data_IF_024938052489
#
_entry.id   IF_024938052489
#
_cell.length_a   1.000
_cell.length_b   1.000
_cell.length_c   1.000
_cell.angle_alpha   90.00
_cell.angle_beta   90.00
_cell.angle_gamma   90.00
#
_symmetry.space_group_name_H-M   'P 1'
#
loop_
_entity.id
_entity.type
_entity.pdbx_description
1 polymer ?
#
# COMPACT_ATOMS: atom_id res chain seq x y z
N UNK A 1 15.12 22.83 15.59
CA UNK A 1 15.06 22.77 14.75
C UNK A 1 14.14 22.65 13.68
N UNK A 2 13.75 21.72 12.79
CA UNK A 2 13.45 22.01 11.36
C UNK A 2 11.83 21.64 11.18
N UNK A 3 10.89 21.01 12.29
CA UNK A 3 9.96 20.73 12.88
C UNK A 3 9.14 21.38 12.08
N UNK A 4 8.71 22.60 12.02
CA UNK A 4 7.43 23.50 11.32
C UNK A 4 7.46 23.46 9.91
N UNK A 5 8.41 23.92 9.55
CA UNK A 5 9.20 23.87 8.12
C UNK A 5 8.93 22.43 7.39
N UNK A 6 9.07 21.54 8.17
CA UNK A 6 9.14 20.18 7.40
C UNK A 6 8.14 19.66 7.31
N UNK A 7 6.76 20.07 8.20
CA UNK A 7 5.67 19.56 8.19
C UNK A 7 4.35 20.37 7.70
N UNK A 8 4.85 21.60 7.24
CA UNK A 8 4.25 22.57 6.53
C UNK A 8 4.67 22.60 4.87
N UNK A 9 5.41 22.45 4.64
CA UNK A 9 6.11 22.19 3.29
C UNK A 9 7.68 21.57 3.26
N UNK A 10 7.38 19.99 3.19
CA UNK A 10 9.20 19.16 3.06
C UNK A 10 9.37 19.33 2.04
N UNK A 11 9.25 19.83 0.31
CA UNK A 11 9.86 20.39 -0.70
C UNK A 11 9.95 21.17 -0.28
N UNK A 12 9.58 22.32 0.31
CA UNK A 12 10.23 23.57 0.44
C UNK A 12 11.28 23.81 1.68
N UNK A 13 11.06 23.00 2.23
CA UNK A 13 12.09 22.87 3.58
C UNK A 13 13.36 21.48 3.32
N UNK A 14 13.66 20.57 2.19
CA UNK A 14 14.44 20.00 1.04
C UNK A 14 15.47 20.76 0.47
N UNK A 15 14.13 21.63 -0.19
CA UNK A 15 14.73 22.77 -1.26
C UNK A 15 15.63 23.97 -0.98
N UNK A 16 15.35 24.14 0.12
CA UNK A 16 15.80 25.48 1.04
C UNK A 16 17.42 24.44 1.58
N UNK A 17 17.46 23.47 2.37
CA UNK A 17 18.63 22.72 2.59
C UNK A 17 19.24 22.33 1.67
N UNK A 18 18.99 21.86 0.20
CA UNK A 18 19.66 21.98 -0.88
C UNK A 18 20.46 23.01 -1.48
N UNK A 19 19.59 24.63 -1.48
CA UNK A 19 19.97 25.69 -1.95
C UNK A 19 21.15 26.29 -0.96
N UNK A 20 21.22 25.67 0.66
CA UNK A 20 22.31 26.79 1.29
C UNK A 20 23.51 26.11 1.18
N UNK A 21 23.41 24.86 0.83
CA UNK A 21 24.74 24.07 0.42
C UNK A 21 25.47 24.12 -0.82
N UNK A 22 24.93 25.37 -1.95
CA UNK A 22 25.30 25.17 -3.29
C UNK A 22 26.37 26.22 -2.96
N UNK A 23 27.59 25.69 -4.27
CA UNK A 23 27.23 25.25 -4.95
C UNK A 23 27.36 23.27 -5.10
N UNK A 24 27.63 22.82 -3.84
CA UNK A 24 27.79 21.48 -4.15
C UNK A 24 26.27 20.89 -3.81
N UNK A 25 26.33 19.60 -4.19
CA UNK A 25 24.98 18.93 -3.85
C UNK A 25 25.45 17.38 -3.01
N UNK A 26 26.32 18.22 -2.01
CA UNK A 26 26.65 16.67 -1.10
C UNK A 26 25.60 16.54 0.14
N UNK A 27 25.45 15.09 0.68
CA UNK A 27 24.15 15.22 1.37
C UNK A 27 24.52 16.25 2.63
N UNK A 28 23.07 16.73 3.01
CA UNK A 28 23.28 16.85 4.20
C UNK A 28 22.08 16.77 5.33
N UNK A 29 22.27 16.95 6.95
CA UNK A 29 21.42 16.52 7.73
C UNK A 29 20.26 17.85 8.11
N UNK A 30 18.92 17.21 8.64
CA UNK A 30 18.22 17.89 8.96
C UNK A 30 17.58 17.57 10.75
N UNK A 31 17.73 18.15 11.29
CA UNK A 31 16.96 17.86 12.59
C UNK A 31 15.46 17.97 12.52
N UNK A 32 14.73 16.88 12.57
CA UNK A 32 13.38 17.06 12.94
C UNK A 32 12.56 16.08 14.24
N UNK A 33 12.12 16.84 15.29
CA UNK A 33 11.12 16.18 16.11
C UNK A 33 12.74 15.08 17.32
N UNK A 34 13.68 15.65 17.08
CA UNK A 34 15.08 14.62 17.88
C UNK A 34 15.38 13.70 17.02
N UNK A 35 15.29 13.40 16.25
CA UNK A 35 15.71 12.59 14.73
C UNK A 35 16.20 13.26 13.84
N UNK A 36 18.05 12.83 13.73
CA UNK A 36 18.05 13.41 12.66
C UNK A 36 18.48 12.31 11.10
N UNK A 37 17.48 13.59 10.49
CA UNK A 37 17.27 13.36 8.71
C UNK A 37 18.40 13.32 7.92
N UNK A 38 19.15 12.39 7.53
CA UNK A 38 20.31 12.09 6.37
C UNK A 38 19.54 12.64 4.92
N UNK A 39 20.34 13.62 4.14
CA UNK A 39 19.01 14.18 2.92
C UNK A 39 20.35 14.11 2.01
N UNK A 40 19.83 13.22 1.17
CA UNK A 40 21.07 12.32 -0.62
C UNK A 40 20.02 13.29 -1.40
N UNK A 41 20.33 14.20 -2.49
CA UNK A 41 19.72 14.65 -3.61
C UNK A 41 20.49 14.44 -5.24
N UNK A 42 21.62 14.52 -5.06
CA UNK A 42 22.23 13.86 -6.46
C UNK A 42 22.30 12.48 -6.40
N UNK A 43 21.86 12.16 -7.93
CA UNK A 43 21.87 11.12 -8.63
C UNK A 43 22.91 9.90 -7.66
N UNK A 44 24.11 10.22 -7.77
CA UNK A 44 25.40 9.54 -7.58
C UNK A 44 25.25 8.97 -6.03
N UNK A 45 24.61 10.09 -5.39
CA UNK A 45 24.53 9.82 -3.49
C UNK A 45 23.26 8.64 -3.13
N UNK A 46 22.35 8.66 -4.00
CA UNK A 46 20.94 8.43 -4.39
C UNK A 46 21.72 6.49 -4.55
N UNK A 47 22.06 6.67 -5.68
CA UNK A 47 22.54 5.63 -6.06
C UNK A 47 23.38 4.66 -5.26
N UNK A 48 24.37 5.63 -3.87
CA UNK A 48 25.14 4.95 -3.13
C UNK A 48 24.57 4.40 -2.23
N UNK A 49 23.36 4.99 -1.35
CA UNK A 49 22.39 4.76 -0.93
C UNK A 49 21.84 3.52 -1.02
N UNK A 50 21.22 2.77 -1.98
CA UNK A 50 20.15 2.09 -2.71
C UNK A 50 21.01 1.10 -2.69
N UNK A 51 22.30 1.29 -3.24
CA UNK A 51 23.08 -0.23 -3.35
C UNK A 51 24.33 -0.86 -2.27
N UNK A 52 23.69 0.32 -1.13
CA UNK A 52 24.31 -0.46 0.55
C UNK A 52 23.76 -1.03 1.28
N UNK A 53 23.07 -2.33 0.75
CA UNK A 53 22.03 -3.16 2.11
C UNK A 53 22.58 -3.18 2.96
N UNK A 54 24.12 -3.47 3.04
CA UNK A 54 25.00 -3.84 4.09
C UNK A 54 24.93 -2.93 5.23
N UNK A 55 25.09 -1.89 5.59
CA UNK A 55 25.12 -0.81 6.38
C UNK A 55 23.18 0.06 6.40
N UNK A 56 22.38 0.15 5.18
CA UNK A 56 20.88 0.62 5.42
C UNK A 56 20.19 -0.22 5.52
N UNK A 57 19.12 -0.27 6.02
CA UNK A 57 18.27 -1.12 6.03
C UNK A 57 16.97 -0.49 6.12
N UNK A 58 15.58 -1.34 5.19
CA UNK A 58 14.05 -0.55 5.54
C UNK A 58 13.52 -1.57 6.11
N UNK A 59 14.32 -2.62 6.63
CA UNK A 59 13.37 -3.58 7.57
C UNK A 59 13.19 -3.29 9.36
N UNK A 60 13.83 -1.64 9.37
CA UNK A 60 13.27 -1.52 10.71
C UNK A 60 12.02 -0.03 10.76
N UNK A 61 12.39 0.14 9.48
CA UNK A 61 10.92 1.25 9.18
C UNK A 61 9.62 0.09 8.76
N UNK A 62 10.10 -0.81 8.01
CA UNK A 62 8.87 -1.92 7.86
C UNK A 62 8.23 -2.21 9.11
N UNK A 63 9.18 -2.58 10.28
CA UNK A 63 8.92 -3.32 10.86
C UNK A 63 8.08 -2.37 12.49
N UNK A 64 8.50 -0.78 12.37
CA UNK A 64 7.25 0.06 13.43
C UNK A 64 5.96 0.39 11.82
N UNK A 65 6.40 0.43 11.12
CA UNK A 65 4.77 0.47 10.24
C UNK A 65 4.02 -1.02 10.30
N UNK A 66 4.29 -1.66 10.97
CA UNK A 66 3.75 -3.24 11.43
C UNK A 66 3.05 -3.01 12.32
N UNK A 67 4.10 -2.71 13.17
CA UNK A 67 3.63 -2.28 15.10
C UNK A 67 2.71 -1.04 15.04
N UNK A 68 2.65 0.07 14.38
CA UNK A 68 1.98 0.95 14.59
C UNK A 68 0.34 0.94 14.21
N UNK A 69 0.82 -0.16 13.09
CA UNK A 69 -0.25 -0.73 12.64
C UNK A 69 -1.11 -1.37 13.44
N UNK A 70 -0.53 -1.63 14.45
CA UNK A 70 -1.12 -2.69 15.94
C UNK A 70 -0.62 -3.47 15.65
N UNK A 71 -0.20 -4.69 14.64
CA UNK A 71 0.52 -5.88 14.64
C UNK A 71 0.74 -6.41 16.00
N UNK A 72 0.71 -7.62 16.85
CA UNK A 72 1.17 -7.77 18.05
C UNK A 72 3.11 -7.94 17.49
N UNK A 73 3.75 -8.09 18.32
CA UNK A 73 5.24 -7.79 18.89
C UNK A 73 5.19 -9.29 18.26
N UNK A 74 4.68 -10.82 18.37
CA UNK A 74 4.74 -11.71 18.42
C UNK A 74 4.72 -12.21 16.67
N UNK A 75 3.61 -11.39 16.03
CA UNK A 75 3.31 -11.60 14.76
C UNK A 75 4.50 -10.85 14.14
N UNK A 76 4.76 -9.62 14.20
CA UNK A 76 5.66 -9.05 13.69
C UNK A 76 7.06 -9.98 13.54
N UNK A 77 7.41 -10.33 14.82
CA UNK A 77 8.68 -11.18 15.12
C UNK A 77 9.04 -12.37 13.61
N UNK A 78 7.17 -13.30 13.63
CA UNK A 78 7.70 -14.22 13.22
C UNK A 78 7.32 -13.77 11.42
N UNK A 79 6.42 -12.33 11.19
CA UNK A 79 6.85 -11.84 9.88
C UNK A 79 8.24 -11.35 9.26
N UNK A 80 9.66 -11.51 10.29
CA UNK A 80 11.10 -11.34 9.62
C UNK A 80 11.49 -12.87 10.09
N UNK A 81 11.25 -13.45 10.29
CA UNK A 81 12.11 -14.85 10.50
C UNK A 81 11.88 -15.85 9.57
N UNK A 82 12.99 -16.03 9.28
CA UNK A 82 12.93 -17.18 8.20
C UNK A 82 12.24 -18.21 8.82
N UNK A 83 11.46 -19.04 7.91
CA UNK A 83 10.68 -20.17 7.82
C UNK A 83 11.29 -21.18 6.79
N UNK A 84 12.28 -22.14 7.10
CA UNK A 84 12.57 -23.00 6.15
C UNK A 84 11.70 -24.17 5.18
N UNK A 85 10.90 -24.31 6.16
CA UNK A 85 9.99 -25.79 5.87
C UNK A 85 8.50 -24.68 5.67
N UNK A 86 8.10 -23.90 5.76
CA UNK A 86 7.21 -22.56 5.00
C UNK A 86 6.81 -23.35 3.00
N UNK A 87 5.43 -23.52 3.15
CA UNK A 87 5.17 -23.51 1.91
C UNK A 87 6.09 -23.37 0.92
N UNK A 88 5.82 -21.82 0.90
CA UNK A 88 6.67 -20.83 -0.19
C UNK A 88 7.93 -21.02 -0.17
N UNK A 89 8.96 -21.28 0.93
CA UNK A 89 10.36 -21.53 1.30
C UNK A 89 10.69 -22.83 0.18
N UNK A 90 9.54 -24.14 0.34
CA UNK A 90 9.87 -25.14 -0.57
C UNK A 90 10.51 -25.69 -1.81
N UNK A 91 12.03 -25.80 -1.27
CA UNK A 91 12.18 -25.72 -3.10
C UNK A 91 13.84 -25.09 -3.39
N UNK A 92 13.84 -23.68 -2.35
CA UNK A 92 14.35 -22.34 -2.80
C UNK A 92 15.67 -22.65 -2.18
N UNK A 93 16.90 -22.27 -2.58
CA UNK A 93 18.37 -22.54 -2.37
C UNK A 93 18.40 -22.00 -1.01
N UNK A 94 17.68 -20.52 -0.67
CA UNK A 94 17.70 -19.61 0.64
C UNK A 94 15.91 -19.82 0.90
N UNK A 95 16.04 -19.76 2.63
CA UNK A 95 14.38 -19.42 2.82
C UNK A 95 14.34 -17.87 2.87
N UNK A 96 13.07 -17.28 2.49
CA UNK A 96 12.75 -16.19 2.67
C UNK A 96 11.75 -16.03 3.86
N UNK A 97 12.00 -14.51 4.80
CA UNK A 97 10.99 -14.06 5.71
C UNK A 97 9.78 -13.63 4.96
N UNK A 98 8.67 -14.03 5.81
CA UNK A 98 7.28 -13.36 5.11
C UNK A 98 7.69 -12.22 4.28
N UNK A 99 8.20 -11.11 4.81
CA UNK A 99 7.94 -9.86 4.53
C UNK A 99 8.70 -9.56 3.06
N UNK A 100 9.67 -10.52 3.09
CA UNK A 100 10.41 -11.25 1.68
C UNK A 100 9.38 -11.81 0.77
N UNK A 101 9.07 -12.68 0.94
CA UNK A 101 8.12 -13.50 0.73
C UNK A 101 6.85 -12.66 -0.51
N UNK A 102 6.23 -11.55 0.17
CA UNK A 102 4.86 -11.12 -0.09
C UNK A 102 5.44 -10.12 -1.26
N UNK A 103 7.30 -9.70 -1.22
CA UNK A 103 7.75 -9.12 -2.50
C UNK A 103 7.54 -9.70 -3.65
N UNK A 104 8.11 -11.23 -3.17
CA UNK A 104 8.09 -12.54 -4.70
C UNK A 104 7.06 -12.91 -4.72
N UNK A 105 5.91 -12.54 -4.05
CA UNK A 105 4.54 -13.16 -4.86
C UNK A 105 3.74 -11.82 -5.22
N UNK A 106 3.82 -10.76 -5.20
CA UNK A 106 4.12 -9.68 -6.08
C UNK A 106 4.49 -9.59 -7.32
N UNK A 107 5.96 -10.19 -7.41
CA UNK A 107 6.78 -9.98 -8.93
C UNK A 107 6.35 -11.59 -9.21
N UNK A 108 5.54 -12.26 -8.82
CA UNK A 108 4.76 -13.82 -9.29
C UNK A 108 3.62 -13.54 -9.85
N UNK A 109 3.17 -12.60 -9.47
CA UNK A 109 2.11 -11.93 -9.73
C UNK A 109 1.47 -11.37 -11.23
N UNK A 110 2.80 -10.08 -10.79
CA UNK A 110 3.31 -8.73 -12.23
C UNK A 110 4.22 -8.99 -13.33
N UNK A 111 4.49 -10.39 -12.64
CA UNK A 111 6.26 -10.56 -13.96
C UNK A 111 5.22 -11.05 -15.47
N UNK A 112 6.10 -11.05 -16.48
CA UNK A 112 5.35 -11.30 -17.57
C UNK A 112 5.03 -12.37 -17.77
N UNK A 113 3.81 -12.96 -18.52
CA UNK A 113 3.18 -14.49 -18.08
C UNK A 113 1.65 -14.65 -17.75
N UNK A 114 1.10 -15.90 -17.83
CA UNK A 114 0.09 -16.27 -17.82
C UNK A 114 -1.32 -15.05 -16.49
N UNK A 115 -0.09 -15.18 -15.57
CA UNK A 115 -0.80 -14.27 -14.17
C UNK A 115 -1.28 -13.10 -14.42
N UNK A 116 -0.12 -12.30 -15.14
CA UNK A 116 -0.32 -10.67 -15.66
C UNK A 116 -1.02 -10.78 -16.62
N UNK A 117 -1.06 -11.83 -17.83
CA UNK A 117 -2.26 -11.41 -19.07
C UNK A 117 -3.42 -12.16 -18.08
N UNK A 118 -4.15 -12.69 -17.42
CA UNK A 118 -5.56 -13.13 -16.85
C UNK A 118 -5.94 -11.84 -16.19
N UNK A 119 -4.78 -11.16 -15.73
CA UNK A 119 -5.31 -9.53 -14.51
C UNK A 119 -5.79 -8.93 -15.76
N UNK A 120 -5.01 -8.61 -16.47
CA UNK A 120 -5.20 -7.13 -17.35
C UNK A 120 -6.59 -7.91 -18.43
N UNK A 121 -6.69 -8.89 -19.16
CA UNK A 121 -7.35 -9.48 -20.15
C UNK A 121 -8.98 -9.54 -19.48
N UNK A 122 -8.55 -10.23 -18.16
CA UNK A 122 -9.81 -10.79 -17.53
C UNK A 122 -10.70 -9.84 -16.88
N UNK A 123 -10.04 -8.46 -15.91
CA UNK A 123 -10.47 -7.42 -15.27
C UNK A 123 -10.41 -6.24 -15.28
N UNK A 124 -8.81 -5.71 -15.58
CA UNK A 124 -8.80 -4.60 -15.58
C UNK A 124 -8.60 -4.27 -17.16
N UNK A 125 -8.79 -4.64 -17.73
CA UNK A 125 -9.36 -3.85 -19.28
C UNK A 125 -10.72 -3.79 -19.32
N UNK A 126 -11.41 -4.57 -19.34
CA UNK A 126 -13.01 -4.99 -19.47
C UNK A 126 -13.72 -3.67 -18.29
N UNK A 127 -12.93 -3.72 -17.65
CA UNK A 127 -13.71 -2.87 -16.26
C UNK A 127 -13.25 -1.45 -16.49
N UNK A 128 -11.87 -1.05 -17.35
CA UNK A 128 -11.72 -0.02 -17.69
C UNK A 128 -12.20 0.49 -18.91
N UNK A 129 -12.47 -0.19 -19.80
CA UNK A 129 -13.30 -0.09 -20.94
C UNK A 129 -14.86 0.73 -20.52
N UNK A 130 -15.45 -0.44 -19.67
CA UNK A 130 -16.82 0.26 -18.71
C UNK A 130 -17.18 1.18 -18.82
N UNK A 131 -15.52 1.24 -17.49
CA UNK A 131 -15.74 3.40 -17.14
C UNK A 131 -15.32 4.20 -18.17
N UNK A 132 -15.17 3.80 -19.14
CA UNK A 132 -15.00 4.65 -20.35
C UNK A 132 -15.89 5.19 -20.78
N UNK A 133 -17.58 3.77 -20.85
CA UNK A 133 -18.69 4.36 -21.39
C UNK A 133 -19.31 5.50 -21.12
N UNK A 134 -19.16 6.40 -21.94
CA UNK A 134 -20.09 7.59 -21.65
C UNK A 134 -21.57 7.88 -21.45
N UNK A 135 -22.03 6.45 -22.22
CA UNK A 135 -23.31 6.33 -22.64
C UNK A 135 -24.23 5.42 -21.43
N UNK A 136 -23.08 4.76 -20.32
CA UNK A 136 -23.87 4.11 -19.55
C UNK A 136 -24.60 5.11 -18.33
N UNK A 137 -25.71 5.09 -18.27
CA UNK A 137 -26.21 5.54 -17.12
C UNK A 137 -25.73 5.43 -15.59
N UNK A 138 -25.32 3.91 -15.36
CA UNK A 138 -24.35 4.51 -14.05
C UNK A 138 -23.33 4.58 -13.76
N UNK A 139 -22.76 5.38 -14.63
CA UNK A 139 -21.23 6.16 -15.05
C UNK A 139 -21.20 7.60 -14.19
N UNK A 140 -20.96 7.33 -12.42
CA UNK A 140 -20.79 8.12 -12.12
C UNK A 140 -19.91 8.95 -12.24
N UNK A 141 -19.19 8.82 -12.98
CA UNK A 141 -17.72 9.91 -13.24
C UNK A 141 -18.45 11.46 -14.02
N UNK A 142 -19.70 10.62 -15.17
CA UNK A 142 -20.27 11.33 -16.15
C UNK A 142 -21.24 12.65 -15.54
N UNK A 143 -20.33 13.63 -15.55
CA UNK A 143 -21.30 15.03 -14.76
C UNK A 143 -22.72 15.53 -15.95
N UNK A 144 -22.52 15.55 -16.93
CA UNK A 144 -23.24 16.12 -18.18
C UNK A 144 -23.17 15.04 -19.63
N UNK A 145 -24.16 15.38 -20.49
CA UNK A 145 -24.41 14.66 -21.44
C UNK A 145 -24.57 15.60 -21.98
N UNK A 146 -24.14 16.07 -23.91
CA UNK A 146 -24.24 16.76 -24.60
C UNK A 146 -23.98 16.32 -25.99
N UNK A 147 -24.85 15.62 -26.94
CA UNK A 147 -24.29 15.00 -28.18
C UNK A 147 -23.48 15.93 -29.15
N UNK A 148 -22.54 15.82 -29.44
CA UNK A 148 -21.63 14.65 -29.70
C UNK A 148 -20.62 14.07 -28.32
N UNK A 149 -20.87 15.00 -27.25
CA UNK A 149 -19.72 14.93 -25.68
C UNK A 149 -20.74 14.60 -24.69
N UNK A 150 -19.68 14.31 -23.86
CA UNK A 150 -20.30 13.99 -22.29
C UNK A 150 -18.78 14.97 -21.20
N UNK A 151 -19.11 15.25 -20.54
CA UNK A 151 -18.49 16.26 -19.36
C UNK A 151 -18.05 15.19 -18.54
N UNK A 152 -16.65 14.82 -17.89
CA UNK A 152 -16.63 13.89 -17.16
C UNK A 152 -15.61 14.39 -15.56
N UNK A 153 -16.16 13.95 -14.15
CA UNK A 153 -15.27 13.96 -13.42
C UNK A 153 -14.19 13.38 -13.49
N UNK A 154 -13.01 13.49 -14.14
CA UNK A 154 -11.37 13.05 -14.13
C UNK A 154 -11.28 12.27 -12.61
N UNK A 155 -11.71 12.96 -11.47
CA UNK A 155 -11.35 12.16 -10.30
C UNK A 155 -11.85 11.39 -9.96
N UNK A 156 -13.48 11.59 -10.24
CA UNK A 156 -14.37 10.04 -9.93
C UNK A 156 -13.56 9.23 -11.20
N UNK A 157 -13.41 9.73 -12.09
CA UNK A 157 -13.20 8.15 -12.96
C UNK A 157 -11.76 7.59 -12.38
N UNK A 158 -10.77 7.83 -11.88
CA UNK A 158 -9.61 7.76 -11.41
C UNK A 158 -10.06 6.68 -10.23
N UNK A 159 -10.78 7.32 -9.23
CA UNK A 159 -11.30 6.35 -7.91
C UNK A 159 -12.14 5.39 -8.71
N UNK A 160 -12.61 5.74 -9.11
CA UNK A 160 -13.39 4.46 -9.55
C UNK A 160 -13.05 3.42 -10.40
N UNK A 161 -11.81 3.59 -11.29
CA UNK A 161 -11.22 2.88 -11.99
C UNK A 161 -9.89 2.05 -11.29
N UNK A 162 -8.96 2.89 -10.37
CA UNK A 162 -7.87 2.73 -9.93
C UNK A 162 -8.45 2.43 -8.50
N UNK A 163 -9.24 2.49 -7.69
CA UNK A 163 -9.66 2.17 -6.50
C UNK A 163 -10.55 0.80 -6.67
N UNK A 164 -11.93 1.39 -6.90
CA UNK A 164 -13.01 0.31 -6.66
C UNK A 164 -12.88 -0.98 -7.41
N UNK A 165 -12.34 -0.48 -8.92
CA UNK A 165 -11.88 -1.78 -9.69
C UNK A 165 -10.74 -2.51 -9.74
N UNK A 166 -9.53 -1.91 -9.18
CA UNK A 166 -7.95 -2.32 -8.92
C UNK A 166 -8.41 -3.69 -7.38
N UNK A 167 -9.32 -3.24 -6.65
CA UNK A 167 -9.87 -3.68 -5.33
C UNK A 167 -10.78 -5.24 -5.78
N UNK A 168 -11.79 -4.62 -6.55
CA UNK A 168 -12.37 -6.20 -7.49
C UNK A 168 -11.33 -7.18 -8.23
N UNK A 169 -10.59 -6.39 -8.91
CA UNK A 169 -9.85 -7.27 -9.42
C UNK A 169 -9.22 -8.44 -8.32
N UNK A 170 -8.21 -7.70 -7.68
CA UNK A 170 -7.46 -8.48 -6.62
C UNK A 170 -8.41 -8.90 -6.27
N UNK A 171 -9.20 -8.83 -4.92
CA UNK A 171 -9.68 -9.36 -3.80
C UNK A 171 -11.38 -10.18 -4.43
N UNK A 172 -11.72 -9.95 -5.68
CA UNK A 172 -13.10 -10.65 -6.17
C UNK A 172 -14.15 -9.75 -5.20
N UNK A 173 -15.39 -10.22 -5.82
CA UNK A 173 -16.67 -8.79 -5.93
C UNK A 173 -16.94 -8.84 -4.01
N UNK A 174 -16.39 -10.10 -3.10
CA UNK A 174 -17.33 -10.47 -1.94
C UNK A 174 -16.35 -9.11 -0.84
N UNK A 175 -15.46 -8.27 -1.13
CA UNK A 175 -15.07 -7.32 -0.42
C UNK A 175 -15.73 -6.08 -0.38
N UNK A 176 -16.07 -5.64 -1.80
CA UNK A 176 -16.93 -4.80 -1.86
C UNK A 176 -18.36 -4.68 -1.35
N UNK A 177 -18.57 -6.53 -1.94
CA UNK A 177 -20.36 -6.20 -1.73
C UNK A 177 -20.27 -6.52 0.04
N UNK A 178 -19.48 -7.04 1.25
CA UNK A 178 -19.40 -7.02 1.96
C UNK A 178 -18.82 -5.23 2.96
N UNK A 179 -18.18 -4.91 2.23
CA UNK A 179 -17.80 -3.33 2.98
C UNK A 179 -17.87 -2.68 1.49
N UNK A 180 -19.32 -1.99 1.18
CA UNK A 180 -19.29 -0.98 0.24
C UNK A 180 -18.75 -0.02 0.44
N UNK A 181 -18.43 0.77 1.65
CA UNK A 181 -18.17 1.54 1.94
C UNK A 181 -16.12 1.91 2.22
N UNK A 182 -15.36 0.85 1.97
CA UNK A 182 -14.22 0.75 1.57
C UNK A 182 -13.51 1.69 1.24
N UNK A 183 -13.96 2.21 0.09
CA UNK A 183 -13.10 3.51 -1.28
C UNK A 183 -13.44 4.41 -0.31
N UNK A 184 -14.09 4.65 0.50
CA UNK A 184 -14.16 6.28 1.02
C UNK A 184 -13.21 6.46 2.04
N UNK A 185 -13.51 5.55 3.15
CA UNK A 185 -11.80 5.46 3.97
C UNK A 185 -10.49 5.30 3.69
N UNK A 186 -10.59 4.72 2.33
CA UNK A 186 -9.50 4.49 1.50
C UNK A 186 -8.85 6.00 1.15
N UNK A 187 -9.54 6.59 0.53
CA UNK A 187 -9.48 7.92 0.08
C UNK A 187 -8.96 9.12 0.88
N UNK A 188 -9.94 8.55 2.35
CA UNK A 188 -9.40 9.55 3.89
C UNK A 188 -8.01 9.07 4.07
N UNK A 189 -7.79 7.93 4.32
CA UNK A 189 -6.63 7.43 4.19
C UNK A 189 -5.36 7.99 3.23
N UNK A 190 -5.37 8.38 2.15
CA UNK A 190 -4.54 8.80 1.00
C UNK A 190 -4.20 10.23 1.79
N UNK A 191 -5.14 11.02 2.14
CA UNK A 191 -5.03 12.65 2.85
C UNK A 191 -4.14 12.36 3.98
N UNK A 192 -4.32 11.50 4.95
CA UNK A 192 -4.28 11.56 6.17
C UNK A 192 -3.05 10.58 6.61
N UNK A 193 -2.32 9.90 5.52
CA UNK A 193 -1.59 8.86 6.09
C UNK A 193 -0.50 9.72 6.55
N UNK A 194 -0.12 10.60 5.90
CA UNK A 194 1.31 11.14 6.43
C UNK A 194 1.45 11.36 7.81
N UNK A 195 0.13 11.21 8.82
CA UNK A 195 0.23 11.61 10.55
C UNK A 195 0.27 10.10 10.92
N UNK A 196 0.50 8.94 10.34
CA UNK A 196 0.55 7.54 10.36
C UNK A 196 2.20 7.63 10.24
N UNK A 197 2.69 8.28 9.39
CA UNK A 197 3.95 7.68 9.06
C UNK A 197 5.06 8.73 10.15
N UNK A 198 4.50 10.04 10.32
CA UNK A 198 4.67 10.70 11.36
C UNK A 198 5.00 10.59 12.94
N UNK A 199 4.30 9.70 13.19
CA UNK A 199 3.79 9.12 14.52
C UNK A 199 2.97 10.05 15.65
N UNK A 200 2.06 10.78 14.78
CA UNK A 200 1.25 11.60 15.26
C UNK A 200 0.37 10.77 16.40
N UNK A 201 0.51 11.65 17.76
CA UNK A 201 -0.50 11.12 18.50
C UNK A 201 -2.11 10.80 18.09
N UNK A 202 -2.36 9.76 18.19
CA UNK A 202 -3.90 9.94 18.06
C UNK A 202 -5.30 10.30 18.23
N UNK A 203 -4.61 11.08 19.69
CA UNK A 203 -5.49 12.61 19.74
C UNK A 203 -5.90 13.68 19.31
N UNK A 204 -4.72 13.25 17.87
CA UNK A 204 -4.61 14.71 16.95
C UNK A 204 -4.90 14.23 15.59
N UNK A 205 -5.02 13.11 15.62
CA UNK A 205 -4.61 11.98 14.36
C UNK A 205 -6.56 11.46 14.36
N UNK A 206 -7.31 11.55 14.96
CA UNK A 206 -8.65 11.25 14.69
C UNK A 206 -9.10 10.40 13.38
N UNK A 207 -9.09 11.24 12.56
CA UNK A 207 -9.25 11.35 10.93
C UNK A 207 -8.91 10.05 10.18
N UNK A 208 -6.89 9.99 11.05
CA UNK A 208 -6.52 9.05 10.44
C UNK A 208 -6.96 7.22 11.04
N UNK A 209 -6.43 7.72 12.59
CA UNK A 209 -7.29 6.58 12.69
C UNK A 209 -8.60 6.06 12.68
N UNK A 210 -9.76 6.80 12.58
CA UNK A 210 -11.10 6.25 12.04
C UNK A 210 -10.43 5.38 10.33
N UNK A 211 -9.93 6.10 9.96
CA UNK A 211 -9.94 5.81 8.57
C UNK A 211 -9.03 4.27 8.46
N UNK A 212 -7.64 4.04 8.98
CA UNK A 212 -7.36 2.94 9.36
C UNK A 212 -8.19 2.09 9.90
N UNK A 213 -9.17 2.13 10.71
CA UNK A 213 -9.63 0.78 11.60
C UNK A 213 -10.42 0.56 11.01
N UNK A 214 -11.51 1.28 10.22
CA UNK A 214 -12.60 0.95 9.40
C UNK A 214 -11.83 0.15 7.79
N UNK A 215 -10.64 0.46 7.29
CA UNK A 215 -10.03 -0.13 6.24
C UNK A 215 -9.81 -1.73 6.75
N UNK A 216 -8.94 -1.65 8.11
CA UNK A 216 -8.48 -3.01 8.49
C UNK A 216 -9.74 -3.82 8.98
N UNK A 217 -10.79 -3.18 9.62
CA UNK A 217 -11.85 -3.98 10.04
C UNK A 217 -12.39 -4.68 8.68
N UNK A 218 -12.68 -4.03 7.34
CA UNK A 218 -12.96 -4.33 6.10
C UNK A 218 -12.20 -5.98 5.72
N UNK A 219 -10.78 -5.90 5.67
CA UNK A 219 -10.07 -6.72 5.19
C UNK A 219 -10.07 -7.58 6.12
N UNK A 220 -10.23 -7.46 7.55
CA UNK A 220 -10.25 -8.49 8.65
C UNK A 220 -11.65 -8.93 8.57
N UNK A 221 -12.62 -8.86 7.85
CA UNK A 221 -14.19 -9.34 7.67
C UNK A 221 -14.27 -9.98 6.62
N UNK A 222 -13.40 -9.65 5.86
CA UNK A 222 -12.85 -10.65 3.86
C UNK A 222 -12.13 -11.81 4.64
N UNK A 223 -11.38 -11.72 5.00
CA UNK A 223 -10.32 -12.97 5.54
C UNK A 223 -11.11 -13.68 6.89
N UNK A 224 -12.04 -13.13 7.34
CA UNK A 224 -12.82 -14.25 8.32
C UNK A 224 -14.04 -15.23 7.31
N UNK A 225 -14.29 -14.99 5.87
CA UNK A 225 -14.96 -15.54 5.22
C UNK A 225 -14.47 -16.12 4.81
N UNK A 226 -15.06 -17.70 4.75
CA UNK A 226 -14.68 -19.07 3.68
C UNK A 226 -14.65 -18.64 2.11
N UNK A 227 -13.05 -19.16 2.00
CA UNK A 227 -12.24 -18.89 0.72
C UNK A 227 -13.85 -19.40 -0.55
N UNK A 228 -14.45 -20.59 0.03
CA UNK A 228 -15.39 -20.51 -1.34
C UNK A 228 -16.33 -19.65 -1.32
N UNK A 229 -16.83 -18.63 -0.50
CA UNK A 229 -17.40 -17.02 -0.76
C UNK A 229 -16.68 -16.30 -1.20
N UNK A 230 -15.02 -16.07 -1.31
CA UNK A 230 -14.70 -14.87 -2.07
C UNK A 230 -13.98 -15.53 -3.06
N UNK A 231 -14.85 -15.96 -4.07
CA UNK A 231 -14.37 -16.17 -5.59
C UNK A 231 -13.99 -15.08 -6.23
N UNK A 232 -12.88 -15.37 -7.17
CA UNK A 232 -12.46 -14.23 -7.90
C UNK A 232 -11.59 -13.47 -7.89
N UNK A 233 -10.36 -13.37 -6.50
CA UNK A 233 -9.38 -13.00 -6.14
C UNK A 233 -8.43 -13.33 -6.87
N UNK A 234 -7.51 -12.93 -7.06
CA UNK A 234 -6.08 -13.20 -7.90
C UNK A 234 -4.93 -14.09 -6.86
N UNK A 235 -4.01 -14.72 -7.38
CA UNK A 235 -3.25 -15.37 -6.61
C UNK A 235 -2.61 -14.84 -5.82
N UNK A 236 -2.02 -13.76 -5.80
CA UNK A 236 -1.09 -12.99 -4.66
C UNK A 236 -2.40 -12.83 -3.68
N UNK A 237 -2.92 -12.52 -3.83
CA UNK A 237 -3.93 -12.56 -2.70
C UNK A 237 -4.43 -13.78 -1.56
N UNK A 238 -4.62 -14.56 -2.76
CA UNK A 238 -5.00 -16.45 -1.87
C UNK A 238 -3.43 -17.08 -1.45
N UNK A 239 -2.20 -16.09 -2.59
CA UNK A 239 -1.13 -16.87 -1.76
C UNK A 239 -0.75 -15.93 -0.44
N UNK A 240 -0.90 -14.98 -0.22
CA UNK A 240 -0.69 -14.11 1.03
C UNK A 240 -1.54 -14.15 2.21
N UNK A 241 -2.24 -14.39 1.99
CA UNK A 241 -3.35 -15.66 2.92
C UNK A 241 -3.07 -16.69 3.50
N UNK A 242 -2.55 -17.36 2.45
CA UNK A 242 -1.87 -18.65 3.12
C UNK A 242 -0.72 -18.60 4.03
N UNK A 243 0.11 -17.64 3.48
CA UNK A 243 1.54 -17.78 4.29
C UNK A 243 1.26 -16.87 5.37
N UNK A 244 0.44 -16.04 5.64
CA UNK A 244 0.37 -14.94 6.87
C UNK A 244 -0.45 -16.05 7.78
N UNK A 245 -1.39 -17.04 7.12
CA UNK A 245 -1.90 -17.71 8.40
C UNK A 245 -1.14 -19.29 8.66
N UNK A 246 -0.20 -19.55 7.99
CA UNK A 246 1.10 -20.20 8.26
C UNK A 246 1.55 -20.16 8.88
N UNK A 247 2.25 -18.77 9.13
CA UNK A 247 3.01 -17.81 9.97
C UNK A 247 2.60 -17.36 11.29
N UNK A 248 0.70 -17.86 11.70
CA UNK A 248 0.09 -17.60 12.72
C UNK A 248 -0.84 -16.21 12.85
N UNK A 249 -0.63 -15.34 12.23
CA UNK A 249 -1.45 -14.15 11.85
C UNK A 249 -2.83 -14.26 12.12
N UNK A 250 -3.40 -13.59 13.40
CA UNK A 250 -5.24 -13.57 13.13
C UNK A 250 -5.48 -12.85 12.05
N UNK A 251 -7.00 -13.00 11.89
CA UNK A 251 -8.15 -12.21 10.47
C UNK A 251 -7.54 -10.64 10.84
N UNK A 252 -7.60 -10.82 11.96
CA UNK A 252 -7.76 -9.31 12.40
C UNK A 252 -6.19 -8.62 12.20
N UNK A 253 -5.08 -9.55 12.02
CA UNK A 253 -3.47 -8.91 11.98
C UNK A 253 -3.35 -8.74 10.28
N UNK A 254 -4.23 -9.70 9.64
CA UNK A 254 -4.09 -10.10 8.66
C UNK A 254 -4.62 -8.77 8.01
N UNK A 255 -5.98 -8.01 8.28
CA UNK A 255 -6.59 -6.92 7.60
C UNK A 255 -5.55 -5.95 8.09
N UNK A 256 -4.84 -5.78 8.90
CA UNK A 256 -3.81 -4.43 9.06
C UNK A 256 -2.78 -4.54 7.89
N UNK A 257 -2.21 -5.50 8.31
CA UNK A 257 -1.36 -5.82 7.57
C UNK A 257 -1.52 -5.74 5.64
N UNK A 258 -2.59 -5.92 5.90
CA UNK A 258 -3.07 -5.48 4.22
C UNK A 258 -3.40 -4.37 3.98
N UNK A 259 -3.73 -3.70 4.82
CA UNK A 259 -3.74 -1.94 4.94
C UNK A 259 -2.48 -1.63 4.37
N UNK A 260 -1.30 -1.71 4.54
CA UNK A 260 -0.36 -1.10 4.41
C UNK A 260 0.24 -1.97 3.51
N UNK A 261 -0.31 -3.08 2.52
CA UNK A 261 -0.16 -3.43 1.31
C UNK A 261 -0.79 -2.79 -0.07
N UNK A 262 -2.05 -2.84 0.52
CA UNK A 262 -3.17 -2.10 -0.44
C UNK A 262 -2.71 -0.68 -1.01
N UNK A 263 -2.53 0.06 0.39
CA UNK A 263 -1.72 1.56 0.01
C UNK A 263 -0.42 1.64 -0.54
N UNK A 264 0.38 0.35 -0.42
CA UNK A 264 1.61 0.78 -1.20
C UNK A 264 1.60 0.12 -2.59
#
# INVERSE_FOLDING_TARGET
GHVSSFFINFNGAIEKGRQFFRPSREPFAIMVAGQTIHVATSPEDIGGVWKNSKTISLNPITRDMYTMGGISEKSCKAMFENHPTARYNMGRGRPLAPTQMTIELHHQQLHTGSRLASLMKDKMLPSIFKKLDTADPANRAVLSRSEPSAVLSLHHLCVDTFIVEETEAYFGPALLQKSPQLVNPSLDWEYCSWKFLFMVPDIFAQDMVKAKNTITDAFAGYYRMPKSERRGSIYFVSALEDMLREVGLTEDEMGKFTLLHYWA
#
